data_IF_658434792338
#
_entry.id   IF_658434792338
#
_cell.length_a   1.000
_cell.length_b   1.000
_cell.length_c   1.000
_cell.angle_alpha   90.00
_cell.angle_beta   90.00
_cell.angle_gamma   90.00
#
_symmetry.space_group_name_H-M   'P 1'
#
loop_
_entity.id
_entity.type
_entity.pdbx_description
1 polymer ?
#
# COMPACT_ATOMS: atom_id res chain seq x y z
N UNK A 1 -3.02 8.13 -32.94
CA UNK A 1 -4.06 7.30 -32.25
C UNK A 1 -3.28 7.06 -31.13
N UNK A 2 -1.86 6.33 -30.86
CA UNK A 2 -0.93 5.75 -29.70
C UNK A 2 -1.32 6.55 -28.86
N UNK A 3 -1.34 7.66 -28.99
CA UNK A 3 -1.64 8.85 -27.01
C UNK A 3 -2.98 8.55 -27.01
N UNK A 4 -3.69 8.58 -27.52
CA UNK A 4 -5.06 8.29 -26.78
C UNK A 4 -5.23 7.22 -26.40
N UNK A 5 -4.59 5.80 -26.27
CA UNK A 5 -4.88 4.32 -26.18
C UNK A 5 -4.10 4.73 -24.65
N UNK A 6 -3.10 5.35 -24.71
CA UNK A 6 -1.87 5.74 -23.53
C UNK A 6 -2.70 6.79 -22.30
N UNK A 7 -3.50 7.97 -23.24
CA UNK A 7 -4.23 8.53 -22.32
C UNK A 7 -5.21 8.14 -22.08
N UNK A 8 -6.32 7.04 -22.57
CA UNK A 8 -6.99 6.54 -21.90
C UNK A 8 -6.71 5.69 -20.46
N UNK A 9 -6.02 4.84 -20.73
CA UNK A 9 -5.15 4.06 -19.58
C UNK A 9 -4.89 4.92 -18.64
N UNK A 10 -3.96 5.69 -18.68
CA UNK A 10 -3.79 6.71 -17.75
C UNK A 10 -5.10 6.91 -16.49
N UNK A 11 -6.23 8.13 -17.67
CA UNK A 11 -7.30 8.37 -17.03
C UNK A 11 -8.33 7.56 -16.22
N UNK A 12 -8.11 5.75 -16.78
CA UNK A 12 -8.93 4.91 -16.33
C UNK A 12 -7.73 4.06 -15.22
N UNK A 13 -6.51 4.58 -14.96
CA UNK A 13 -6.00 4.19 -13.35
C UNK A 13 -6.68 5.66 -12.46
N UNK A 14 -6.84 6.77 -13.01
CA UNK A 14 -6.95 7.52 -12.24
C UNK A 14 -8.41 7.25 -11.50
N UNK A 15 -9.69 7.19 -12.25
CA UNK A 15 -10.69 6.79 -11.51
C UNK A 15 -10.73 5.55 -11.39
N UNK A 16 -9.57 4.83 -11.26
CA UNK A 16 -9.66 3.44 -10.09
C UNK A 16 -9.03 3.90 -9.14
N UNK A 17 -8.39 4.32 -8.63
CA UNK A 17 -7.65 5.40 -7.60
C UNK A 17 -8.96 5.69 -6.84
N UNK A 18 -9.75 6.63 -7.89
CA UNK A 18 -10.86 7.33 -6.96
C UNK A 18 -12.30 6.37 -6.47
N UNK A 19 -12.14 5.59 -7.23
CA UNK A 19 -13.00 4.34 -7.03
C UNK A 19 -13.11 3.26 -6.33
N UNK A 20 -11.70 3.29 -5.65
CA UNK A 20 -11.44 2.44 -4.88
C UNK A 20 -10.97 3.01 -3.65
N UNK A 21 -10.66 3.98 -3.51
CA UNK A 21 -11.17 5.10 -2.00
C UNK A 21 -12.52 5.42 -1.83
N UNK A 22 -13.20 5.52 -2.64
CA UNK A 22 -14.64 5.22 -2.52
C UNK A 22 -15.21 4.08 -2.06
N UNK A 23 -14.94 3.01 -2.78
CA UNK A 23 -15.28 1.84 -2.21
C UNK A 23 -14.80 1.00 -1.49
N UNK A 24 -13.54 0.93 -0.75
CA UNK A 24 -12.65 0.60 0.81
C UNK A 24 -13.54 1.50 1.63
N UNK A 25 -13.68 2.82 1.82
CA UNK A 25 -14.66 3.88 2.71
C UNK A 25 -15.88 3.28 3.09
N UNK A 26 -16.47 2.05 2.33
CA UNK A 26 -17.85 2.12 2.59
C UNK A 26 -17.57 0.22 2.65
N UNK A 27 -16.72 -0.30 2.82
CA UNK A 27 -16.14 -1.87 2.51
C UNK A 27 -15.81 -1.86 3.96
N UNK A 28 -15.67 -2.00 5.17
CA UNK A 28 -14.64 -1.88 6.11
C UNK A 28 -13.29 -2.95 6.45
N UNK A 29 -12.54 -2.75 6.70
CA UNK A 29 -11.34 -3.03 6.45
C UNK A 29 -11.15 -4.88 6.46
N UNK A 30 -12.15 -5.63 6.91
CA UNK A 30 -12.11 -6.74 7.12
C UNK A 30 -12.20 -7.88 5.18
N UNK A 31 -13.12 -6.62 4.55
CA UNK A 31 -13.12 -6.98 3.06
C UNK A 31 -12.15 -6.32 2.32
N UNK A 32 -11.28 -5.86 2.17
CA UNK A 32 -10.36 -5.17 1.35
C UNK A 32 -9.81 -5.52 0.11
N UNK A 33 -9.55 -6.97 -0.08
CA UNK A 33 -9.61 -7.62 -1.03
C UNK A 33 -11.01 -7.58 -2.17
N UNK A 34 -11.80 -8.01 -1.81
CA UNK A 34 -13.28 -7.81 -2.31
C UNK A 34 -13.55 -6.59 -3.05
N UNK A 35 -13.41 -5.40 -1.81
CA UNK A 35 -13.46 -4.57 -2.26
C UNK A 35 -13.06 -3.79 -3.37
N UNK A 36 -11.85 -4.18 -3.48
CA UNK A 36 -10.55 -3.87 -4.59
C UNK A 36 -10.77 -4.61 -5.70
N UNK A 37 -11.59 -5.91 -5.65
CA UNK A 37 -12.17 -7.11 -6.62
C UNK A 37 -13.13 -5.80 -7.38
N UNK A 38 -14.32 -5.31 -6.60
CA UNK A 38 -15.40 -4.54 -6.65
C UNK A 38 -14.63 -3.38 -7.82
N UNK A 39 -13.75 -2.61 -7.02
CA UNK A 39 -13.38 -1.52 -7.53
C UNK A 39 -12.84 -1.37 -8.90
N UNK A 40 -12.08 -2.49 -8.98
CA UNK A 40 -11.62 -2.94 -10.30
C UNK A 40 -12.70 -2.96 -11.12
N UNK A 41 -13.42 -4.00 -11.20
CA UNK A 41 -15.03 -4.22 -11.94
C UNK A 41 -15.45 -2.94 -12.40
N UNK A 42 -16.26 -2.25 -11.51
CA UNK A 42 -16.65 -0.56 -11.42
C UNK A 42 -15.92 0.18 -12.48
N UNK A 43 -14.70 0.33 -12.15
CA UNK A 43 -13.78 1.26 -13.48
C UNK A 43 -13.62 0.51 -14.40
N UNK A 44 -13.36 -0.91 -15.00
CA UNK A 44 -13.75 -1.72 -16.17
C UNK A 44 -14.91 -1.29 -16.76
N UNK A 45 -15.92 -1.23 -15.67
CA UNK A 45 -17.02 -0.91 -16.50
C UNK A 45 -17.90 0.72 -16.97
N UNK A 46 -17.11 1.77 -16.13
CA UNK A 46 -17.37 3.28 -16.44
C UNK A 46 -15.96 3.13 -17.61
N UNK A 47 -15.07 2.44 -17.48
CA UNK A 47 -14.22 3.17 -18.81
C UNK A 47 -15.02 2.44 -20.10
N UNK A 48 -15.43 0.92 -19.98
CA UNK A 48 -16.05 0.72 -21.22
C UNK A 48 -17.22 1.49 -21.74
N UNK A 49 -18.15 2.20 -20.97
CA UNK A 49 -18.87 3.39 -21.53
C UNK A 49 -18.55 4.39 -21.88
N UNK A 50 -17.58 4.85 -21.03
CA UNK A 50 -16.85 6.14 -21.97
C UNK A 50 -16.06 5.85 -23.17
N UNK A 51 -15.42 4.93 -23.19
CA UNK A 51 -14.47 4.88 -24.32
C UNK A 51 -15.07 3.98 -25.38
N UNK A 52 -16.11 3.00 -25.35
CA UNK A 52 -16.54 2.31 -26.44
C UNK A 52 -17.15 3.00 -27.61
N UNK A 53 -17.86 4.92 -27.16
CA UNK A 53 -17.71 5.22 -28.68
C UNK A 53 -16.96 5.65 -29.27
N UNK A 54 -16.01 5.75 -28.78
CA UNK A 54 -14.73 6.93 -29.32
C UNK A 54 -14.03 5.83 -30.24
N UNK A 55 -13.90 4.34 -30.09
CA UNK A 55 -12.45 3.80 -29.99
C UNK A 55 -13.00 2.48 -30.73
N UNK A 56 -12.12 2.21 -31.99
CA UNK A 56 -12.10 0.79 -32.82
C UNK A 56 -12.27 -0.72 -31.19
N UNK A 57 -12.79 -1.32 -31.40
CA UNK A 57 -12.93 -2.83 -30.56
C UNK A 57 -11.09 -3.24 -30.26
N UNK A 58 -10.52 -3.47 -31.40
CA UNK A 58 -8.66 -3.74 -31.16
C UNK A 58 -8.50 -2.64 -30.08
N UNK A 59 -8.31 -1.41 -30.05
CA UNK A 59 -7.87 -0.19 -29.19
C UNK A 59 -8.58 -0.34 -27.58
N UNK A 60 -9.91 -0.54 -27.82
CA UNK A 60 -9.74 -1.16 -26.30
C UNK A 60 -9.41 -2.03 -25.53
N UNK A 61 -9.32 -3.04 -26.57
CA UNK A 61 -8.42 -4.56 -25.70
C UNK A 61 -7.41 -4.23 -25.06
N UNK A 62 -6.42 -3.27 -25.99
CA UNK A 62 -4.90 -2.89 -26.00
C UNK A 62 -5.08 -1.83 -24.46
N UNK A 63 -5.96 -0.83 -24.45
CA UNK A 63 -5.99 0.00 -23.09
C UNK A 63 -6.16 -1.21 -22.34
N UNK A 64 -7.70 -1.72 -22.22
CA UNK A 64 -8.29 -2.72 -21.14
C UNK A 64 -6.72 -3.20 -20.49
N UNK A 65 -6.08 -3.97 -21.29
CA UNK A 65 -4.96 -5.13 -20.88
C UNK A 65 -3.82 -4.17 -20.66
N UNK A 66 -3.39 -2.75 -20.87
CA UNK A 66 -2.69 -1.58 -20.00
C UNK A 66 -2.82 -1.28 -18.40
N UNK A 67 -4.50 -1.07 -18.71
CA UNK A 67 -5.13 -0.85 -17.06
C UNK A 67 -5.17 -2.10 -16.52
N UNK A 68 -5.42 -3.16 -16.60
CA UNK A 68 -5.04 -4.16 -16.01
C UNK A 68 -3.74 -4.59 -15.44
N UNK A 69 -2.73 -4.56 -16.65
CA UNK A 69 -1.61 -4.41 -15.70
C UNK A 69 -0.87 -3.58 -15.09
N UNK A 70 -0.95 -2.03 -15.22
CA UNK A 70 -1.48 -1.00 -14.42
C UNK A 70 -1.73 -0.94 -12.77
N UNK A 71 -2.99 -1.59 -12.78
CA UNK A 71 -3.93 -1.82 -11.27
C UNK A 71 -2.98 -3.07 -11.15
N UNK A 72 -2.97 -3.85 -11.60
CA UNK A 72 -2.27 -4.70 -10.93
C UNK A 72 -0.82 -4.44 -10.25
N UNK A 73 0.01 -3.97 -10.79
CA UNK A 73 0.96 -3.24 -10.52
C UNK A 73 1.25 -2.11 -9.04
N UNK A 74 -0.27 -1.39 -9.28
CA UNK A 74 -0.40 -0.47 -8.05
C UNK A 74 -0.65 -1.19 -7.19
N UNK A 75 -1.25 -2.36 -6.99
CA UNK A 75 -1.99 -3.02 -5.65
C UNK A 75 -1.00 -3.63 -5.58
N UNK A 76 0.25 -4.49 -6.21
CA UNK A 76 1.64 -5.04 -5.80
C UNK A 76 2.32 -3.97 -4.67
N UNK A 77 2.35 -2.09 -5.25
CA UNK A 77 3.35 -1.69 -4.76
C UNK A 77 2.81 -1.34 -3.92
N UNK A 78 1.38 -1.41 -4.04
CA UNK A 78 0.63 -0.11 -2.40
C UNK A 78 0.34 -1.41 -1.18
N UNK A 79 0.26 -2.43 -1.27
CA UNK A 79 -0.54 -3.66 -0.76
C UNK A 79 0.95 -4.50 -0.33
N UNK A 80 1.60 -4.77 -1.73
CA UNK A 80 2.80 -5.82 -1.40
C UNK A 80 3.91 -5.07 -0.03
N UNK A 81 4.02 -4.19 -0.86
CA UNK A 81 5.26 -2.77 0.30
C UNK A 81 4.88 -3.12 1.89
N UNK A 82 3.31 -2.64 2.22
CA UNK A 82 3.13 -2.96 3.36
C UNK A 82 2.90 -4.16 4.28
N UNK A 83 2.50 -5.23 3.48
CA UNK A 83 2.70 -5.99 3.75
C UNK A 83 3.38 -7.38 4.00
N UNK A 84 4.51 -7.50 3.04
CA UNK A 84 5.59 -7.98 3.10
C UNK A 84 7.19 -7.80 3.65
N UNK A 85 6.96 -6.74 3.80
CA UNK A 85 8.47 -6.02 4.40
C UNK A 85 8.36 -5.77 5.75
N UNK A 86 8.88 -6.92 6.36
CA UNK A 86 9.39 -6.96 7.74
C UNK A 86 9.92 -5.84 8.22
N UNK A 87 10.53 -4.79 7.53
CA UNK A 87 11.51 -3.52 8.09
C UNK A 87 10.31 -2.92 8.36
N UNK A 88 8.78 -2.78 7.33
CA UNK A 88 8.02 -1.82 7.49
C UNK A 88 7.58 -2.16 8.70
N UNK A 89 6.77 -3.28 8.89
CA UNK A 89 6.27 -3.33 9.84
C UNK A 89 6.94 -3.56 11.32
N UNK A 90 7.63 -3.74 11.64
CA UNK A 90 8.95 -3.36 12.74
C UNK A 90 8.54 -2.09 13.34
N UNK A 91 8.81 -1.04 12.22
CA UNK A 91 9.06 0.37 12.30
C UNK A 91 7.32 1.09 12.42
N UNK A 92 6.40 0.28 11.91
CA UNK A 92 4.81 0.94 12.30
C UNK A 92 4.43 0.04 13.39
N UNK A 93 5.28 -0.92 13.88
CA UNK A 93 4.99 -1.68 15.14
C UNK A 93 5.77 -0.64 16.46
N UNK A 94 6.85 -0.14 16.10
CA UNK A 94 7.61 1.08 17.22
C UNK A 94 6.91 1.90 16.86
N UNK A 95 6.22 2.43 16.05
CA UNK A 95 5.77 3.93 15.69
C UNK A 95 3.80 4.24 16.65
N UNK A 96 3.68 2.88 16.54
CA UNK A 96 2.13 2.66 17.02
C UNK A 96 2.49 2.43 18.61
N UNK A 97 3.79 1.88 19.27
CA UNK A 97 4.24 1.67 20.65
C UNK A 97 4.58 3.13 21.58
N UNK A 98 4.38 4.56 20.78
CA UNK A 98 4.88 5.40 20.91
C UNK A 98 6.31 5.84 20.93
N UNK A 99 6.33 5.13 19.85
CA UNK A 99 8.18 5.34 19.21
C UNK A 99 9.70 5.28 20.19
N UNK A 100 8.53 3.89 21.15
CA UNK A 100 9.56 3.02 22.10
C UNK A 100 9.59 1.94 21.90
N UNK A 101 10.26 0.68 22.18
CA UNK A 101 10.29 -0.64 22.36
C UNK A 101 11.01 -1.46 22.79
N UNK A 102 11.06 -2.39 23.85
CA UNK A 102 11.69 -3.14 24.31
C UNK A 102 11.67 -4.31 23.65
N UNK A 103 13.14 -4.82 23.35
CA UNK A 103 13.38 -5.98 22.35
C UNK A 103 12.92 -7.37 22.92
N UNK A 104 12.38 -7.10 24.04
CA UNK A 104 11.35 -8.73 24.76
C UNK A 104 9.90 -8.55 24.02
N UNK A 105 9.39 -7.35 23.76
CA UNK A 105 8.28 -7.02 23.48
C UNK A 105 7.88 -7.16 21.27
N UNK A 106 8.82 -7.31 21.34
CA UNK A 106 9.40 -7.47 19.73
C UNK A 106 9.41 -9.22 19.87
N UNK A 107 10.04 -9.79 20.51
CA UNK A 107 10.50 -10.84 20.05
C UNK A 107 8.86 -12.00 20.54
N UNK A 108 8.16 -11.26 21.57
CA UNK A 108 6.62 -11.93 21.78
C UNK A 108 5.97 -11.86 20.51
N UNK A 109 6.02 -10.58 20.01
CA UNK A 109 5.20 -10.80 18.29
C UNK A 109 5.85 -11.34 16.75
N UNK A 110 7.30 -11.41 17.16
CA UNK A 110 7.67 -12.36 15.92
C UNK A 110 8.26 -13.62 16.56
N UNK A 111 7.61 -14.80 16.46
CA UNK A 111 8.14 -15.86 16.51
C UNK A 111 9.67 -16.39 16.05
N UNK A 112 10.54 -15.37 15.42
CA UNK A 112 11.72 -15.44 14.52
C UNK A 112 13.06 -15.00 15.12
N UNK A 113 13.35 -15.10 16.34
CA UNK A 113 14.62 -14.47 17.04
C UNK A 113 15.42 -14.01 16.02
N UNK A 114 16.19 -14.90 15.70
CA UNK A 114 17.54 -14.44 14.37
C UNK A 114 17.34 -13.90 13.53
N UNK A 115 16.01 -13.38 12.38
CA UNK A 115 15.64 -13.20 11.61
C UNK A 115 15.20 -11.55 11.91
N UNK A 116 14.43 -11.34 13.25
CA UNK A 116 14.41 -9.72 13.79
C UNK A 116 15.41 -9.17 14.01
N UNK A 117 16.43 -9.82 14.72
CA UNK A 117 17.68 -9.46 15.25
C UNK A 117 18.89 -9.02 14.25
N UNK A 118 18.85 -9.62 13.36
CA UNK A 118 19.55 -9.24 11.96
C UNK A 118 19.01 -7.91 11.31
N UNK A 119 17.73 -7.83 11.65
CA UNK A 119 16.84 -7.32 10.81
C UNK A 119 17.29 -5.64 11.34
N UNK A 120 16.91 -6.03 13.17
CA UNK A 120 17.06 -4.54 14.36
C UNK A 120 18.24 -4.00 13.56
N UNK A 121 19.68 -4.91 13.56
CA UNK A 121 20.85 -4.34 13.66
C UNK A 121 21.24 -3.99 11.91
N UNK A 122 20.62 -4.11 11.01
CA UNK A 122 20.75 -3.30 9.74
C UNK A 122 19.53 -2.25 9.90
N UNK A 123 18.37 -1.98 10.69
CA UNK A 123 18.08 -0.98 10.76
C UNK A 123 18.69 0.00 11.56
N UNK A 124 19.33 -0.22 12.79
CA UNK A 124 20.04 0.49 13.31
C UNK A 124 21.42 0.83 12.83
N UNK A 125 22.01 -0.20 11.79
CA UNK A 125 23.59 0.13 10.60
C UNK A 125 22.58 1.16 9.42
N UNK A 126 21.73 1.49 9.35
CA UNK A 126 21.15 1.86 8.12
C UNK A 126 20.57 3.66 9.22
N UNK A 127 21.12 3.67 10.46
CA UNK A 127 20.31 4.75 11.08
C UNK A 127 18.92 5.04 11.33
N UNK A 128 17.95 4.57 10.74
CA UNK A 128 16.21 4.61 11.06
C UNK A 128 16.11 4.30 12.28
N UNK A 129 16.61 3.46 12.94
CA UNK A 129 16.26 3.53 14.28
C UNK A 129 17.54 3.60 14.93
N UNK A 130 17.47 4.19 16.28
CA UNK A 130 18.48 4.07 17.63
C UNK A 130 18.33 3.19 18.49
N UNK A 131 19.45 2.15 19.19
CA UNK A 131 19.36 1.31 20.20
C UNK A 131 19.47 2.03 21.06
N UNK A 132 19.48 2.35 22.37
CA UNK A 132 20.06 3.11 23.50
C UNK A 132 18.75 2.28 25.13
N UNK A 133 19.93 2.38 25.97
CA UNK A 133 19.56 1.48 27.29
C UNK A 133 18.15 0.73 27.35
N UNK A 134 18.14 -0.19 26.10
CA UNK A 134 17.83 -1.77 26.24
C UNK A 134 16.26 -1.63 25.14
N UNK A 135 16.14 -0.15 24.02
CA UNK A 135 15.00 0.41 23.88
C UNK A 135 15.25 0.75 22.26
N UNK A 136 14.32 0.23 21.65
CA UNK A 136 15.06 0.76 20.21
C UNK A 136 13.44 1.74 20.05
N UNK A 137 14.33 2.65 19.09
CA UNK A 137 13.59 4.90 19.10
C UNK A 137 13.82 4.69 17.59
N UNK A 138 12.94 5.47 17.10
CA UNK A 138 12.54 5.77 15.36
C UNK A 138 13.84 7.09 15.46
N UNK A 139 14.76 7.36 14.56
CA UNK A 139 15.55 8.45 14.14
C UNK A 139 15.01 9.25 13.34
N UNK A 140 14.82 10.50 13.70
CA UNK A 140 13.96 11.78 12.85
C UNK A 140 14.39 11.78 11.57
N UNK A 141 15.12 11.08 10.67
CA UNK A 141 15.81 11.68 9.37
C UNK A 141 15.06 10.98 8.70
N UNK A 142 14.80 11.76 7.40
CA UNK A 142 13.78 12.24 6.23
C UNK A 142 13.47 10.61 5.69
N UNK A 143 13.53 9.67 6.12
CA UNK A 143 13.47 7.84 5.24
C UNK A 143 11.77 8.00 4.18
N UNK A 144 12.26 7.55 3.13
CA UNK A 144 11.46 6.95 2.51
C UNK A 144 9.81 6.48 3.03
N UNK A 145 10.24 5.77 4.50
CA UNK A 145 9.36 5.66 5.44
C UNK A 145 8.32 6.60 6.02
N UNK A 146 8.42 7.75 6.09
CA UNK A 146 7.64 8.81 6.73
C UNK A 146 6.33 8.94 5.45
N UNK A 147 6.86 8.65 4.28
CA UNK A 147 6.08 8.92 3.13
C UNK A 147 5.15 7.71 3.02
N UNK A 148 5.54 6.32 3.11
CA UNK A 148 5.35 5.40 3.22
C UNK A 148 4.09 5.13 4.51
N UNK A 149 4.57 6.01 5.60
CA UNK A 149 3.19 5.87 7.35
C UNK A 149 2.58 7.05 6.88
N UNK A 150 2.87 8.14 6.25
CA UNK A 150 1.78 8.72 5.66
C UNK A 150 0.94 8.30 4.90
N UNK A 151 1.11 7.54 3.49
CA UNK A 151 0.19 6.56 2.59
C UNK A 151 -0.47 6.17 3.51
N UNK A 152 -0.16 5.49 4.21
CA UNK A 152 -0.74 4.45 5.12
C UNK A 152 -1.73 4.82 6.52
N UNK A 153 -0.61 6.09 6.87
CA UNK A 153 -2.04 6.89 7.98
C UNK A 153 -3.17 7.06 7.04
N UNK A 154 -3.02 8.25 6.04
CA UNK A 154 -4.05 8.17 4.93
C UNK A 154 -4.85 7.36 5.02
N UNK A 155 -4.17 6.32 4.31
CA UNK A 155 -5.06 4.53 4.14
C UNK A 155 -6.13 4.61 5.58
N UNK A 156 -5.34 4.43 6.43
CA UNK A 156 -6.37 4.26 7.77
C UNK A 156 -7.10 5.11 7.81
N UNK A 157 -6.72 6.30 8.09
CA UNK A 157 -7.63 7.18 7.93
C UNK A 157 -9.28 7.35 7.70
N UNK A 158 -8.29 7.15 5.85
CA UNK A 158 -10.00 7.15 4.40
C UNK A 158 -10.75 6.30 4.96
N UNK A 159 -9.77 4.73 5.14
CA UNK A 159 -10.70 3.44 5.36
C UNK A 159 -11.45 2.98 6.95
N UNK A 160 -11.19 3.98 7.74
CA UNK A 160 -11.43 3.09 9.14
C UNK A 160 -11.48 2.19 9.21
N UNK A 161 -9.59 1.27 8.64
CA UNK A 161 -9.82 0.28 8.83
C UNK A 161 -9.01 -0.01 10.60
N UNK A 162 -9.54 -1.35 10.72
CA UNK A 162 -9.44 -1.49 12.27
C UNK A 162 -7.80 -1.57 12.73
N UNK A 163 -7.08 -0.79 13.35
CA UNK A 163 -5.69 -0.98 13.63
C UNK A 163 -5.73 -2.26 13.86
N UNK A 164 -4.74 -3.19 13.18
CA UNK A 164 -4.13 -4.86 13.78
C UNK A 164 -3.89 -4.39 15.50
N UNK A 165 -4.64 -5.02 16.07
CA UNK A 165 -4.30 -5.33 17.24
C UNK A 165 -3.77 -6.68 17.14
#
# INVERSE_FOLDING_TARGET
MDFLILSSAVVSLFIFVVVKITVLRFLGGKKIIIGLIYAYFLTSLINFFVFFFQMTIVFYIISFLLYSLMAIIYVWLVLGIATTSLRIQLLVTIHELGGRIAYKKLLERYNKRVIIENRLQRLVGAGEIQYSKGYYYYNNTFSYFKLHMLLIKLMAKLYKVPRYR
#
